data_IF_295779691116
#
_entry.id   IF_295779691116
#
_cell.length_a   1.000
_cell.length_b   1.000
_cell.length_c   1.000
_cell.angle_alpha   90.00
_cell.angle_beta   90.00
_cell.angle_gamma   90.00
#
_symmetry.space_group_name_H-M   'P 1'
#
loop_
_entity.id
_entity.type
_entity.pdbx_description
1 polymer ?
#
# COMPACT_ATOMS: atom_id res chain seq x y z
N UNK A 1 11.72 -3.44 -10.77
CA UNK A 1 10.79 -3.71 -9.48
C UNK A 1 10.63 -4.91 -9.00
N UNK A 2 10.78 -5.07 -8.01
CA UNK A 2 10.44 -6.55 -7.24
C UNK A 2 9.21 -7.42 -8.10
N UNK A 3 9.36 -8.68 -8.50
CA UNK A 3 8.21 -9.11 -8.36
C UNK A 3 7.64 -9.95 -7.39
N UNK A 4 7.32 -9.57 -6.69
CA UNK A 4 6.39 -10.27 -5.37
C UNK A 4 5.44 -11.10 -5.73
N UNK A 5 5.20 -11.55 -6.70
CA UNK A 5 4.16 -12.37 -7.37
C UNK A 5 4.51 -13.64 -7.96
N UNK A 6 6.42 -13.47 -7.51
CA UNK A 6 7.02 -15.07 -7.99
C UNK A 6 7.51 -15.19 -6.63
N UNK A 7 7.27 -14.75 -5.89
CA UNK A 7 7.36 -15.29 -4.51
C UNK A 7 6.88 -16.38 -3.78
N UNK A 8 7.08 -17.35 -3.22
CA UNK A 8 6.36 -18.01 -2.29
C UNK A 8 5.61 -17.45 -1.52
N UNK A 9 4.12 -17.60 -0.59
CA UNK A 9 3.88 -16.91 0.32
C UNK A 9 3.85 -16.52 1.74
N UNK A 10 5.25 -17.92 2.14
CA UNK A 10 6.59 -17.53 3.46
C UNK A 10 7.09 -16.74 3.41
N UNK A 11 7.83 -16.60 1.96
CA UNK A 11 8.62 -15.95 1.26
C UNK A 11 8.58 -14.23 1.77
N UNK A 12 7.12 -14.17 0.80
CA UNK A 12 6.36 -12.91 0.55
C UNK A 12 6.07 -12.41 2.02
N UNK A 13 5.78 -13.19 2.65
CA UNK A 13 5.29 -12.93 4.28
C UNK A 13 6.67 -12.10 5.14
N UNK A 14 7.52 -12.81 5.24
CA UNK A 14 8.91 -12.56 5.67
C UNK A 14 8.97 -11.14 5.17
N UNK A 15 9.49 -10.89 3.87
CA UNK A 15 9.49 -9.34 3.12
C UNK A 15 9.09 -8.63 3.58
N UNK A 16 7.35 -8.97 3.75
CA UNK A 16 6.81 -7.78 4.18
C UNK A 16 7.02 -7.80 5.83
N UNK A 17 6.85 -8.60 6.70
CA UNK A 17 7.55 -8.14 7.87
C UNK A 17 8.87 -7.28 8.24
N UNK A 18 9.77 -7.76 7.54
CA UNK A 18 11.21 -7.27 7.57
C UNK A 18 11.43 -5.74 7.03
N UNK A 19 10.38 -5.55 6.45
CA UNK A 19 10.62 -4.21 5.81
C UNK A 19 9.03 -3.43 6.27
N UNK A 20 8.32 -3.69 7.09
CA UNK A 20 7.49 -2.78 8.01
C UNK A 20 8.49 -2.56 9.51
N UNK A 21 9.19 -3.97 10.24
CA UNK A 21 9.63 -3.39 11.40
C UNK A 21 11.06 -2.79 11.22
N UNK A 22 11.58 -2.88 9.95
CA UNK A 22 12.52 -1.53 9.88
C UNK A 22 12.57 -0.27 9.49
N UNK A 23 10.70 0.27 9.12
CA UNK A 23 10.92 1.58 8.43
C UNK A 23 9.37 1.73 9.01
N UNK A 24 8.46 1.05 9.79
CA UNK A 24 7.37 1.64 10.79
C UNK A 24 7.63 2.02 11.22
N UNK A 25 7.17 3.96 11.20
CA UNK A 25 7.75 4.58 13.05
C UNK A 25 6.76 4.52 14.30
N UNK A 26 7.71 4.06 14.89
CA UNK A 26 7.13 3.20 16.36
C UNK A 26 6.19 4.16 17.11
N UNK A 27 6.28 5.46 16.87
CA UNK A 27 5.45 5.73 17.66
C UNK A 27 3.98 6.36 17.34
N UNK A 28 3.75 5.48 16.17
CA UNK A 28 2.43 5.73 15.94
C UNK A 28 2.11 4.03 15.80
N UNK A 29 2.62 3.40 16.16
CA UNK A 29 2.30 1.61 16.65
C UNK A 29 0.83 2.11 17.48
N UNK A 30 -0.11 0.45 17.21
CA UNK A 30 -1.58 -0.02 17.96
C UNK A 30 -2.44 2.19 18.21
N UNK A 31 -2.36 2.58 16.93
CA UNK A 31 -2.88 4.09 17.82
C UNK A 31 -4.59 3.28 18.07
N UNK A 32 -4.79 4.08 19.34
CA UNK A 32 -5.94 4.09 19.79
C UNK A 32 -7.10 4.74 19.45
N UNK A 33 -6.75 5.19 18.29
CA UNK A 33 -8.03 6.13 17.37
C UNK A 33 -7.56 6.15 15.74
N UNK A 34 -8.51 6.38 14.59
CA UNK A 34 -7.86 7.05 13.51
C UNK A 34 -6.90 8.35 13.75
N UNK A 35 -5.47 7.82 13.19
CA UNK A 35 -4.63 8.75 12.48
C UNK A 35 -5.00 9.55 11.82
N UNK A 36 -4.91 11.18 11.81
CA UNK A 36 -4.80 12.19 10.52
C UNK A 36 -3.51 12.01 9.42
N UNK A 37 -3.84 12.59 8.64
CA UNK A 37 -2.82 12.77 7.70
C UNK A 37 -1.50 13.29 7.99
N UNK A 38 -1.10 14.20 8.70
CA UNK A 38 -0.02 15.11 9.47
C UNK A 38 0.31 13.55 10.69
N UNK A 39 -0.36 13.24 11.16
CA UNK A 39 0.27 11.86 12.12
C UNK A 39 0.61 10.82 11.06
N UNK A 40 0.34 10.40 10.15
CA UNK A 40 0.84 8.93 9.22
C UNK A 40 1.62 9.43 8.43
N UNK A 41 1.90 11.25 7.93
CA UNK A 41 2.61 11.46 6.86
C UNK A 41 3.82 10.99 6.89
N UNK A 42 4.76 10.42 7.68
CA UNK A 42 5.85 9.58 7.70
C UNK A 42 5.53 8.32 7.15
N UNK A 43 4.76 7.63 7.59
CA UNK A 43 4.57 6.49 7.17
C UNK A 43 3.81 6.13 5.25
N UNK A 44 3.16 7.59 4.97
CA UNK A 44 2.74 7.75 3.99
C UNK A 44 3.65 7.77 2.99
N UNK A 45 4.63 8.48 3.03
CA UNK A 45 5.96 8.57 2.45
C UNK A 45 6.68 7.10 2.24
N UNK A 46 7.20 6.73 3.39
CA UNK A 46 7.72 5.40 3.36
C UNK A 46 7.27 4.43 2.32
N UNK A 47 5.81 4.50 2.45
CA UNK A 47 4.96 3.10 1.86
C UNK A 47 5.25 3.64 0.01
N UNK A 48 5.02 4.89 0.26
CA UNK A 48 5.45 5.51 -1.37
C UNK A 48 6.75 5.38 -2.14
N UNK A 49 7.79 5.73 -1.37
CA UNK A 49 8.84 5.63 -1.56
C UNK A 49 9.48 3.93 -2.30
N UNK A 50 8.23 3.14 -1.43
CA UNK A 50 8.60 1.61 -1.40
C UNK A 50 7.71 0.96 -2.85
N UNK A 51 6.46 1.86 -3.25
CA UNK A 51 5.99 1.38 -4.14
C UNK A 51 4.26 0.83 -3.60
N UNK A 52 4.51 0.91 -2.38
CA UNK A 52 3.34 0.06 -1.33
C UNK A 52 1.81 0.85 -1.20
N UNK A 53 1.83 1.67 -1.85
CA UNK A 53 0.95 2.81 -1.56
C UNK A 53 -0.82 1.67 -1.99
N UNK A 54 -0.69 1.47 -3.37
CA UNK A 54 -1.20 0.61 -4.00
C UNK A 54 -1.45 -0.99 -4.20
N UNK A 55 -1.68 -1.55 -3.29
CA UNK A 55 -0.82 -3.18 -3.54
C UNK A 55 -1.48 -3.29 -4.47
N UNK A 56 -3.18 -3.80 -4.63
CA UNK A 56 -3.98 -4.22 -5.78
C UNK A 56 -3.78 -3.62 -7.40
N UNK A 57 -3.43 -2.07 -7.32
CA UNK A 57 -3.42 -1.30 -8.64
C UNK A 57 -2.45 -2.05 -9.41
N UNK A 58 -2.61 -2.16 -11.09
CA UNK A 58 -1.86 -2.65 -12.23
C UNK A 58 -0.39 -1.90 -11.87
N UNK A 59 0.56 -2.80 -12.43
CA UNK A 59 1.47 -1.70 -12.46
C UNK A 59 1.83 -0.86 -12.80
N UNK A 60 1.27 -0.36 -14.84
CA UNK A 60 1.21 0.57 -15.57
C UNK A 60 0.43 1.31 -14.86
N UNK A 61 -0.42 1.77 -13.51
CA UNK A 61 -0.53 2.84 -13.04
C UNK A 61 0.26 2.86 -11.43
N UNK A 62 1.54 2.40 -11.73
CA UNK A 62 2.36 2.38 -10.26
C UNK A 62 2.36 2.13 -8.95
N UNK A 63 0.83 0.87 -9.51
CA UNK A 63 0.57 -0.13 -8.45
C UNK A 63 1.79 -1.14 -8.49
N UNK A 64 1.55 -2.42 -7.07
CA UNK A 64 2.34 -3.58 -7.02
C UNK A 64 1.68 -4.31 -7.76
N UNK A 65 0.63 -4.75 -8.31
CA UNK A 65 -0.01 -5.62 -8.99
C UNK A 65 -0.02 -7.51 -8.50
N UNK A 66 -0.23 -6.69 -7.20
CA UNK A 66 -0.38 -8.08 -6.42
C UNK A 66 -1.53 -8.96 -6.24
N UNK A 67 -1.35 -10.30 -6.58
CA UNK A 67 -2.73 -11.34 -6.69
C UNK A 67 -3.27 -11.14 -5.16
N UNK A 68 -4.74 -11.07 -5.46
CA UNK A 68 -5.45 -11.35 -4.11
C UNK A 68 -4.99 -11.71 -2.65
N UNK A 69 -4.80 -12.74 -3.09
CA UNK A 69 -3.67 -14.02 -1.92
C UNK A 69 -2.69 -12.67 -1.42
N UNK A 70 -1.62 -12.73 -2.05
CA UNK A 70 -0.32 -11.57 -1.58
C UNK A 70 -1.26 -10.28 -1.06
N UNK A 71 -2.17 -9.52 -1.34
CA UNK A 71 -2.53 -8.31 -1.25
C UNK A 71 -3.48 -8.72 0.43
N UNK A 72 -3.96 -9.96 0.77
CA UNK A 72 -4.73 -10.64 1.64
C UNK A 72 -3.22 -10.66 2.82
N UNK A 73 -2.15 -11.56 2.65
CA UNK A 73 -0.94 -11.58 3.39
C UNK A 73 -0.48 -9.96 3.58
N UNK A 74 -0.18 -9.22 2.90
CA UNK A 74 0.19 -7.79 3.15
C UNK A 74 -0.53 -6.91 4.74
N UNK A 75 -1.98 -7.26 4.14
CA UNK A 75 -3.05 -6.82 5.30
C UNK A 75 -2.70 -7.55 6.82
N UNK A 76 -2.68 -8.90 6.82
CA UNK A 76 -2.46 -9.43 7.74
C UNK A 76 -1.07 -9.30 8.61
N UNK A 77 -0.03 -9.11 7.56
CA UNK A 77 1.29 -8.38 8.38
C UNK A 77 1.24 -6.81 8.82
N UNK A 78 0.41 -6.19 8.36
CA UNK A 78 0.12 -4.80 8.86
C UNK A 78 -0.47 -4.50 9.92
N UNK A 79 -1.82 -5.09 10.07
CA UNK A 79 -2.86 -5.49 10.90
C UNK A 79 -1.96 -5.96 12.01
N UNK A 80 -1.33 -7.08 11.87
CA UNK A 80 -0.62 -8.14 12.95
C UNK A 80 0.72 -7.11 13.19
N UNK A 81 1.52 -6.38 12.65
CA UNK A 81 2.05 -5.49 13.42
C UNK A 81 1.60 -3.96 14.62
N UNK A 82 0.25 -3.87 13.91
CA UNK A 82 0.12 -2.29 14.44
C UNK A 82 0.19 -1.73 13.30
N UNK A 83 0.00 -1.91 12.14
CA UNK A 83 0.54 -0.85 11.86
C UNK A 83 -1.06 0.13 11.43
N UNK A 84 -0.65 1.69 11.34
CA UNK A 84 -1.83 2.52 10.98
C UNK A 84 -2.40 2.62 10.12
N UNK A 85 -3.69 2.84 9.65
CA UNK A 85 -4.35 2.74 8.50
C UNK A 85 -4.24 4.52 8.29
N UNK A 86 -3.91 4.48 6.51
CA UNK A 86 -3.17 5.72 5.90
C UNK A 86 -4.48 6.10 5.87
N UNK A 87 -4.86 7.88 5.18
CA UNK A 87 -6.51 8.03 4.94
C UNK A 87 -5.91 8.10 3.09
N UNK A 88 -6.59 6.64 2.80
CA UNK A 88 -6.62 6.01 1.57
C UNK A 88 -7.31 6.02 0.98
N UNK A 89 -8.58 6.96 1.13
CA UNK A 89 -10.28 7.42 -0.08
C UNK A 89 -9.59 7.75 -1.59
N UNK A 90 -8.33 8.25 -1.57
CA UNK A 90 -8.34 8.34 -2.65
C UNK A 90 -7.65 7.09 -3.44
N UNK A 91 -7.18 6.81 -2.83
CA UNK A 91 -6.53 5.13 -3.69
C UNK A 91 -7.52 3.99 -3.81
N UNK A 92 -8.14 3.82 -2.45
CA UNK A 92 -9.42 2.90 -2.36
C UNK A 92 -10.63 3.27 -3.23
N UNK A 93 -10.83 4.08 -3.27
CA UNK A 93 -12.36 4.98 -3.81
C UNK A 93 -12.23 5.33 -5.28
N UNK A 94 -11.31 6.45 -5.43
CA UNK A 94 -11.15 6.95 -6.66
C UNK A 94 -10.16 6.49 -7.46
N UNK A 95 -9.23 6.30 -7.63
CA UNK A 95 -8.49 5.25 -8.31
C UNK A 95 -8.74 4.36 -8.79
N UNK A 96 -9.54 3.68 -8.87
CA UNK A 96 -10.11 2.62 -9.37
C UNK A 96 -11.25 2.71 -10.38
N UNK A 97 -11.86 4.03 -9.98
CA UNK A 97 -12.93 3.93 -10.54
C UNK A 97 -12.65 5.10 -11.83
N UNK A 98 -11.60 6.06 -11.91
CA UNK A 98 -10.61 6.61 -12.48
C UNK A 98 -9.37 5.48 -13.59
N UNK A 99 -9.15 4.32 -13.05
CA UNK A 99 -8.48 3.20 -13.93
C UNK A 99 -9.10 2.49 -15.16
N UNK A 100 -10.48 2.46 -14.86
CA UNK A 100 -11.58 1.49 -15.19
C UNK A 100 -12.73 2.27 -15.86
N UNK A 101 -12.56 3.66 -15.55
CA UNK A 101 -13.67 4.61 -16.14
C UNK A 101 -13.20 6.12 -16.79
N UNK A 102 -12.42 6.40 -16.44
CA UNK A 102 -11.38 7.73 -16.38
C UNK A 102 -11.26 7.61 -18.46
N UNK A 103 -11.38 8.70 -18.76
CA UNK A 103 -10.96 8.93 -20.56
C UNK A 103 -9.50 9.11 -20.32
N UNK A 104 -9.06 9.33 -21.19
CA UNK A 104 -7.21 9.02 -21.43
C UNK A 104 -6.41 10.09 -20.79
N UNK A 105 -7.43 11.39 -21.07
CA UNK A 105 -6.75 12.57 -20.59
C UNK A 105 -7.38 12.87 -19.26
N UNK A 106 -7.66 11.92 -18.32
CA UNK A 106 -7.64 12.11 -16.92
C UNK A 106 -7.13 11.23 -16.67
N UNK A 107 -6.90 9.91 -17.23
CA UNK A 107 -6.01 8.69 -16.64
C UNK A 107 -4.52 9.63 -16.66
N UNK A 108 -3.97 9.70 -17.84
CA UNK A 108 -2.76 10.98 -17.98
C UNK A 108 -2.46 12.09 -17.04
N UNK A 109 -3.93 12.77 -16.52
CA UNK A 109 -3.71 13.82 -16.13
C UNK A 109 -3.17 13.14 -13.97
N UNK A 110 -4.06 11.88 -13.88
CA UNK A 110 -4.28 11.95 -12.03
C UNK A 110 -3.46 10.54 -11.90
N UNK A 111 -3.24 9.71 -13.33
CA UNK A 111 -2.69 8.45 -12.61
C UNK A 111 -0.99 8.64 -12.78
N UNK A 112 -0.36 7.88 -12.01
CA UNK A 112 0.90 8.09 -12.73
C UNK A 112 1.63 7.30 -13.88
#
# INVERSE_FOLDING_TARGET
>A
MTDYNAMDDDSFRQAVRQWIAANYPDEIRNPARRLGREETQGWYRALSRQGWLCPGWPVQYGGMGLSTGKQLIMIEEMEGYGCARLPDSGITMLGPLLIRYGTEAQRARFLP
#
